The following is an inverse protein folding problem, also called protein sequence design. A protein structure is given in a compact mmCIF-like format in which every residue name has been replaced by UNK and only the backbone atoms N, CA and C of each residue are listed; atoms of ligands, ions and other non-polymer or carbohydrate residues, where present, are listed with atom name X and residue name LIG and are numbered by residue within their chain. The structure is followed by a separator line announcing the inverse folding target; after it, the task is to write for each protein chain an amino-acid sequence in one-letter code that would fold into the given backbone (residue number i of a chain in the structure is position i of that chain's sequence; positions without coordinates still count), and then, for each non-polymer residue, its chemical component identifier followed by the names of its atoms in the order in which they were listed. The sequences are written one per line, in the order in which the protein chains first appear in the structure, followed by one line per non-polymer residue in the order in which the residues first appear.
data_IF_460311863636
#
_entry.id   IF_460311863636
#
_cell.length_a   1.000
_cell.length_b   1.000
_cell.length_c   1.000
_cell.angle_alpha   90.00
_cell.angle_beta   90.00
_cell.angle_gamma   90.00
#
_symmetry.space_group_name_H-M   'P 1'
#
loop_
_entity.id
_entity.type
_entity.pdbx_description
1 polymer ?
#
# COMPACT_ATOMS: atom_id res chain seq x y z
N UNK A 1 22.53 3.79 -5.69
CA UNK A 1 21.37 5.06 -4.43
C UNK A 1 22.06 5.09 -3.07
N UNK A 2 22.26 6.53 -2.92
CA UNK A 2 23.10 6.41 -1.98
C UNK A 2 22.61 6.08 -0.77
N UNK A 3 23.56 5.29 0.39
CA UNK A 3 22.43 4.71 1.57
C UNK A 3 22.12 5.78 2.55
N UNK A 4 20.82 5.16 2.19
CA UNK A 4 20.58 6.54 3.50
C UNK A 4 20.81 6.08 5.10
N UNK A 5 21.47 7.80 5.41
CA UNK A 5 21.95 7.97 6.67
C UNK A 5 21.36 7.20 7.93
N UNK A 6 21.85 6.24 8.35
CA UNK A 6 21.73 5.26 9.30
C UNK A 6 20.45 5.71 10.44
N UNK A 7 19.75 6.47 10.27
CA UNK A 7 18.64 7.15 11.21
C UNK A 7 16.97 7.68 10.65
N UNK A 8 17.27 7.54 9.35
CA UNK A 8 16.05 7.86 8.18
C UNK A 8 15.33 7.12 8.14
N UNK A 9 14.07 7.36 8.30
CA UNK A 9 12.90 6.38 7.70
C UNK A 9 12.97 5.73 6.45
N UNK A 10 13.47 4.22 6.46
CA UNK A 10 13.02 3.65 4.74
C UNK A 10 11.56 3.50 4.66
N UNK A 11 10.75 3.31 5.81
CA UNK A 11 9.35 3.19 5.61
C UNK A 11 8.57 3.14 6.47
N UNK A 12 7.23 4.07 6.72
CA UNK A 12 6.35 4.03 7.54
C UNK A 12 5.11 3.63 7.36
N UNK A 13 4.51 3.05 8.24
CA UNK A 13 3.14 2.10 7.94
C UNK A 13 2.35 3.05 7.57
N UNK A 14 0.95 2.68 6.83
CA UNK A 14 -0.07 3.78 6.63
C UNK A 14 -1.08 4.13 7.89
N UNK A 15 -1.65 4.81 7.76
CA UNK A 15 -2.66 5.68 8.57
C UNK A 15 -3.66 4.21 9.06
N UNK A 16 -3.82 3.56 10.02
CA UNK A 16 -3.68 4.41 11.50
C UNK A 16 -2.49 4.59 12.36
N UNK A 17 -1.40 3.43 11.71
CA UNK A 17 -0.46 2.75 12.61
C UNK A 17 0.25 3.75 12.60
N UNK A 18 1.04 4.36 11.37
CA UNK A 18 1.90 5.20 11.43
C UNK A 18 3.32 5.09 11.93
N UNK A 19 3.72 3.69 12.21
CA UNK A 19 5.25 3.38 12.96
C UNK A 19 5.78 3.35 11.78
N UNK A 20 7.23 3.97 12.19
CA UNK A 20 8.66 4.47 11.53
C UNK A 20 9.48 2.91 11.51
N UNK A 21 10.18 2.68 10.33
CA UNK A 21 11.28 1.81 10.06
C UNK A 21 12.47 2.18 9.56
N UNK A 22 13.43 1.86 10.21
CA UNK A 22 15.00 2.31 9.58
C UNK A 22 15.54 0.93 9.31
N UNK A 23 16.65 1.06 8.66
CA UNK A 23 17.60 -0.14 8.12
C UNK A 23 18.80 -0.04 8.55
N UNK A 24 19.06 -1.15 9.54
CA UNK A 24 20.16 -1.54 9.96
C UNK A 24 21.37 -2.61 9.19
N UNK A 25 22.63 -2.37 9.40
CA UNK A 25 23.62 -2.98 8.73
C UNK A 25 23.64 -4.12 9.60
N UNK A 26 23.60 -5.16 9.49
CA UNK A 26 24.00 -6.00 10.66
C UNK A 26 25.85 -6.17 10.75
N UNK A 27 26.46 -7.14 11.91
CA UNK A 27 27.58 -7.59 12.17
C UNK A 27 27.77 -8.93 11.74
N UNK A 28 26.50 -9.58 11.15
CA UNK A 28 26.48 -10.96 10.50
C UNK A 28 27.49 -11.03 9.12
N UNK A 29 28.26 -12.07 9.46
CA UNK A 29 29.47 -12.43 7.80
C UNK A 29 28.89 -12.54 6.92
N UNK A 30 29.19 -12.22 5.74
CA UNK A 30 28.80 -12.25 4.43
C UNK A 30 29.50 -12.13 3.03
N UNK A 31 29.76 -12.93 2.39
CA UNK A 31 30.45 -13.02 1.46
C UNK A 31 30.63 -12.06 0.21
N UNK A 32 29.30 -11.87 -0.02
CA UNK A 32 28.46 -11.24 -1.20
C UNK A 32 27.67 -9.94 -1.24
N UNK A 33 26.69 -9.95 0.08
CA UNK A 33 26.26 -8.41 0.37
C UNK A 33 25.65 -8.20 2.02
N UNK A 34 26.00 -7.49 2.34
CA UNK A 34 25.78 -6.90 3.70
C UNK A 34 24.18 -7.59 4.61
N UNK A 35 23.99 -7.80 5.18
CA UNK A 35 23.24 -8.35 5.90
C UNK A 35 22.08 -6.92 6.34
N UNK A 36 20.96 -7.25 6.38
CA UNK A 36 19.93 -5.74 6.65
C UNK A 36 19.13 -6.28 7.85
N UNK A 37 18.55 -5.35 8.44
CA UNK A 37 17.42 -5.59 9.71
C UNK A 37 16.56 -4.50 9.32
N UNK A 38 15.28 -4.69 9.64
CA UNK A 38 14.43 -3.47 9.88
C UNK A 38 14.14 -3.78 11.49
N UNK A 39 14.28 -2.43 11.79
CA UNK A 39 14.06 -2.09 13.13
C UNK A 39 13.04 -0.91 13.36
N UNK A 40 11.88 -0.95 14.29
CA UNK A 40 11.35 0.19 14.75
C UNK A 40 12.40 1.49 15.21
N UNK A 41 11.78 2.85 14.37
CA UNK A 41 12.68 4.11 14.64
C UNK A 41 11.73 4.35 16.31
N UNK A 42 13.04 4.50 17.37
CA UNK A 42 12.30 5.03 18.58
C UNK A 42 11.87 6.82 18.20
N UNK A 43 10.89 7.09 18.10
CA UNK A 43 10.17 8.07 17.45
C UNK A 43 9.80 8.98 19.08
N UNK A 44 10.64 9.42 19.88
CA UNK A 44 10.16 9.76 21.18
C UNK A 44 10.57 11.32 20.89
N UNK A 45 10.19 12.00 19.43
CA UNK A 45 10.27 13.43 19.30
C UNK A 45 9.65 13.29 17.77
N UNK A 46 8.65 14.32 17.45
CA UNK A 46 8.36 15.08 16.21
C UNK A 46 6.97 14.91 15.52
N UNK A 47 6.29 13.40 15.77
CA UNK A 47 5.28 13.93 15.22
C UNK A 47 3.77 13.94 16.14
N UNK A 48 3.17 14.84 15.40
CA UNK A 48 1.74 15.19 15.80
C UNK A 48 0.75 13.79 16.78
N UNK A 49 0.59 14.28 18.34
CA UNK A 49 0.30 13.28 18.67
C UNK A 49 -1.36 12.64 18.36
N UNK A 50 -1.72 12.99 17.14
CA UNK A 50 -2.97 12.47 16.60
C UNK A 50 -3.10 10.94 16.46
N UNK A 51 -3.51 10.22 17.86
CA UNK A 51 -4.20 8.99 17.25
C UNK A 51 -3.93 8.19 16.36
N UNK A 52 -2.28 7.71 16.89
CA UNK A 52 -1.95 6.05 15.88
C UNK A 52 -2.74 4.94 16.81
N UNK A 53 -3.16 3.87 16.28
CA UNK A 53 -3.53 2.77 16.36
C UNK A 53 -2.75 1.67 16.70
N UNK A 54 -2.10 0.94 17.97
CA UNK A 54 -1.16 -0.19 18.17
C UNK A 54 -1.17 -1.17 17.12
N UNK A 55 -0.37 -1.87 16.52
CA UNK A 55 0.04 -2.54 15.68
C UNK A 55 -0.70 -4.12 16.67
N UNK A 56 -1.51 -4.79 15.38
CA UNK A 56 -1.87 -5.99 15.95
C UNK A 56 -0.92 -7.01 16.90
N UNK A 57 0.12 -7.45 15.63
CA UNK A 57 1.17 -8.17 16.50
C UNK A 57 2.85 -7.01 16.37
N UNK A 58 4.09 -7.67 16.84
CA UNK A 58 5.22 -7.01 16.64
C UNK A 58 5.69 -7.54 14.84
N UNK A 59 5.99 -6.72 14.32
CA UNK A 59 6.12 -7.16 12.80
C UNK A 59 7.60 -6.74 12.55
N UNK A 60 8.66 -6.13 13.05
CA UNK A 60 10.40 -6.17 13.11
C UNK A 60 10.70 -7.51 13.86
N UNK A 61 12.02 -7.48 13.74
CA UNK A 61 12.36 -9.15 15.20
C UNK A 61 13.91 -8.72 14.38
N UNK A 62 14.99 -9.02 16.32
CA UNK A 62 16.04 -8.94 16.27
C UNK A 62 16.95 -10.24 15.91
N UNK A 63 16.39 -11.14 15.02
CA UNK A 63 16.96 -12.06 14.54
C UNK A 63 16.49 -12.63 12.94
N UNK A 64 15.76 -11.46 12.38
CA UNK A 64 15.31 -11.57 11.00
C UNK A 64 16.42 -10.90 10.03
N UNK A 65 16.86 -11.51 9.14
CA UNK A 65 17.96 -10.81 8.19
C UNK A 65 17.47 -11.21 6.89
N UNK A 66 18.13 -9.83 6.27
CA UNK A 66 18.05 -9.61 4.49
C UNK A 66 18.61 -9.07 3.75
N UNK A 67 19.00 -9.50 2.33
CA UNK A 67 20.26 -8.76 1.85
C UNK A 67 19.20 -8.03 0.89
N UNK A 68 20.32 -6.70 0.35
CA UNK A 68 19.57 -5.59 -0.61
C UNK A 68 18.96 -6.69 -1.66
N UNK A 69 18.27 -6.15 -2.80
CA UNK A 69 17.92 -6.69 -3.86
C UNK A 69 18.92 -6.92 -5.40
N UNK A 70 19.57 -8.06 -5.10
CA UNK A 70 20.59 -7.91 -6.13
C UNK A 70 19.95 -8.29 -7.82
N UNK A 71 20.33 -7.47 -8.89
CA UNK A 71 20.06 -8.05 -9.73
C UNK A 71 21.35 -9.16 -10.36
N UNK A 72 20.80 -10.50 -11.25
CA UNK A 72 21.62 -11.01 -12.02
C UNK A 72 22.83 -10.59 -12.70
N UNK A 73 23.93 -11.14 -13.15
CA UNK A 73 25.01 -11.21 -14.06
C UNK A 73 24.00 -10.93 -15.53
N UNK A 74 24.83 -10.20 -15.68
CA UNK A 74 24.21 -10.47 -17.30
C UNK A 74 24.38 -11.60 -17.88
N UNK A 75 25.58 -12.22 -18.04
CA UNK A 75 25.99 -13.72 -18.31
C UNK A 75 25.19 -14.85 -17.81
N UNK A 76 24.69 -14.87 -16.98
CA UNK A 76 23.55 -15.47 -16.07
C UNK A 76 21.90 -15.18 -16.46
N UNK A 77 21.93 -14.20 -17.07
CA UNK A 77 20.60 -13.53 -17.41
C UNK A 77 19.69 -14.18 -18.46
N UNK A 78 18.75 -14.98 -18.75
CA UNK A 78 18.21 -15.57 -19.91
C UNK A 78 17.97 -14.35 -20.72
N UNK A 79 17.82 -14.17 -22.02
CA UNK A 79 18.03 -13.53 -23.15
C UNK A 79 16.48 -13.07 -22.99
N UNK A 80 16.10 -11.54 -23.33
CA UNK A 80 15.05 -10.44 -23.12
C UNK A 80 13.80 -11.41 -23.98
N UNK A 81 14.29 -11.99 -25.42
CA UNK A 81 13.45 -13.07 -26.17
C UNK A 81 12.65 -13.94 -25.24
N UNK A 82 12.88 -14.32 -24.19
CA UNK A 82 12.37 -15.33 -23.48
C UNK A 82 11.56 -15.15 -22.65
N UNK A 83 9.90 -15.22 -23.43
CA UNK A 83 9.32 -14.90 -22.33
C UNK A 83 8.06 -15.79 -21.34
N UNK A 84 8.92 -17.04 -21.74
CA UNK A 84 8.45 -17.79 -20.52
C UNK A 84 7.60 -17.32 -19.21
N UNK A 85 7.27 -17.88 -18.43
CA UNK A 85 7.03 -17.58 -17.06
C UNK A 85 8.42 -17.87 -16.63
N UNK A 86 9.44 -19.25 -16.45
CA UNK A 86 10.42 -18.95 -16.25
C UNK A 86 11.61 -17.60 -15.99
N UNK A 87 11.94 -17.55 -17.60
CA UNK A 87 12.19 -16.53 -18.40
C UNK A 87 12.50 -15.68 -17.59
N UNK A 88 10.96 -14.70 -17.47
CA UNK A 88 10.22 -13.42 -16.95
C UNK A 88 10.45 -13.32 -15.16
N UNK A 89 10.79 -14.46 -14.57
CA UNK A 89 10.91 -14.37 -13.15
C UNK A 89 12.64 -14.68 -12.95
N UNK A 90 13.53 -15.25 -13.40
CA UNK A 90 14.43 -15.28 -13.44
C UNK A 90 15.11 -14.13 -13.55
N UNK A 91 14.85 -13.15 -14.66
CA UNK A 91 15.35 -11.41 -14.82
C UNK A 91 15.16 -10.75 -13.77
N UNK A 92 14.13 -11.27 -12.64
CA UNK A 92 13.71 -10.52 -11.67
C UNK A 92 14.99 -10.47 -10.73
N UNK A 93 15.00 -9.50 -9.94
CA UNK A 93 15.88 -9.50 -8.57
C UNK A 93 15.70 -10.72 -7.82
N UNK A 94 17.23 -10.62 -6.69
CA UNK A 94 16.40 -11.52 -5.65
C UNK A 94 17.29 -11.17 -4.78
N UNK A 95 16.30 -11.50 -3.34
CA UNK A 95 16.98 -11.36 -2.12
C UNK A 95 16.71 -12.79 -1.12
N UNK A 96 17.57 -12.75 -0.54
CA UNK A 96 17.83 -13.70 0.51
C UNK A 96 17.15 -13.63 1.85
N UNK A 97 16.70 -13.84 2.69
CA UNK A 97 15.69 -13.52 4.13
C UNK A 97 16.44 -14.63 4.74
N UNK A 98 16.89 -14.68 5.63
CA UNK A 98 17.34 -15.63 6.89
C UNK A 98 17.57 -15.29 8.16
N UNK A 99 17.16 -16.07 9.32
CA UNK A 99 17.24 -15.70 10.38
C UNK A 99 17.91 -16.54 11.28
N UNK A 100 17.67 -16.48 12.71
CA UNK A 100 18.37 -17.05 13.65
C UNK A 100 17.70 -17.65 14.45
N UNK A 101 18.10 -18.70 15.15
CA UNK A 101 16.75 -19.85 16.17
C UNK A 101 16.00 -20.86 15.13
N UNK A 102 15.44 -21.75 16.29
CA UNK A 102 14.74 -22.51 15.68
C UNK A 102 13.96 -22.14 15.34
N UNK A 103 13.08 -20.96 15.56
CA UNK A 103 11.44 -21.07 15.26
C UNK A 103 11.59 -19.81 13.86
N UNK A 104 10.89 -20.26 13.27
CA UNK A 104 10.69 -19.32 11.75
C UNK A 104 9.94 -18.26 11.91
N UNK A 105 10.28 -17.04 11.02
CA UNK A 105 9.97 -15.62 11.63
C UNK A 105 8.37 -15.72 11.69
N UNK A 106 7.55 -14.68 11.81
CA UNK A 106 6.02 -14.68 11.36
C UNK A 106 5.84 -13.84 10.51
N UNK A 107 4.65 -14.64 9.84
CA UNK A 107 4.32 -13.98 8.68
C UNK A 107 4.02 -12.74 8.28
N UNK A 108 4.07 -11.70 9.57
CA UNK A 108 4.03 -10.51 9.62
C UNK A 108 5.16 -9.91 8.94
N UNK A 109 6.22 -10.39 10.02
CA UNK A 109 7.92 -9.99 10.02
C UNK A 109 8.39 -10.41 8.67
N UNK A 110 7.75 -11.47 8.35
CA UNK A 110 8.08 -11.67 6.31
C UNK A 110 7.75 -10.59 5.69
N UNK A 111 6.00 -10.18 5.90
CA UNK A 111 5.24 -9.02 5.19
C UNK A 111 6.03 -7.87 5.22
N UNK A 112 6.35 -7.30 6.99
CA UNK A 112 7.19 -6.24 6.37
C UNK A 112 8.59 -6.01 5.97
N UNK A 113 9.62 -7.27 5.87
CA UNK A 113 10.84 -7.02 4.93
C UNK A 113 10.15 -6.63 3.47
N UNK A 114 9.37 -7.83 2.95
CA UNK A 114 8.39 -7.25 1.71
C UNK A 114 8.42 -5.99 1.26
N UNK A 115 7.50 -5.58 2.58
CA UNK A 115 7.18 -4.32 1.73
C UNK A 115 8.37 -3.12 1.67
N UNK A 116 9.33 -3.35 2.45
CA UNK A 116 10.62 -2.77 2.76
C UNK A 116 11.22 -2.90 1.43
N UNK A 117 11.49 -4.22 1.02
CA UNK A 117 12.16 -4.81 -0.74
C UNK A 117 11.25 -3.83 -1.47
N UNK A 118 10.18 -3.76 -1.54
CA UNK A 118 9.28 -3.07 -2.81
C UNK A 118 9.38 -1.05 -2.24
N UNK A 119 9.39 -1.06 -1.15
CA UNK A 119 9.33 0.64 -0.80
C UNK A 119 11.28 0.40 -1.67
N UNK A 120 11.69 0.31 -1.44
CA UNK A 120 13.99 0.45 -1.65
C UNK A 120 13.95 0.13 -3.20
N UNK A 121 12.66 -0.83 -4.27
CA UNK A 121 12.47 -0.65 -5.82
C UNK A 121 11.12 -0.76 -5.81
N UNK A 122 11.01 0.44 -6.01
CA UNK A 122 9.30 0.63 -6.51
C UNK A 122 9.12 0.25 -7.80
N UNK A 123 9.82 -0.29 -8.85
CA UNK A 123 9.77 0.07 -10.20
C UNK A 123 9.54 -1.90 -10.50
N UNK A 124 10.00 -2.60 -9.64
CA UNK A 124 10.07 -3.95 -9.71
C UNK A 124 8.91 -4.57 -10.01
N UNK A 125 7.72 -5.49 -10.71
CA UNK A 125 6.91 -6.42 -10.90
C UNK A 125 6.82 -7.83 -9.79
N UNK A 126 7.86 -7.86 -9.67
CA UNK A 126 8.46 -9.14 -8.26
C UNK A 126 10.05 -8.93 -8.11
N UNK A 127 10.16 -9.67 -7.37
CA UNK A 127 11.31 -10.45 -7.32
C UNK A 127 11.75 -11.96 -6.70
N UNK A 128 12.60 -12.75 -6.85
CA UNK A 128 12.99 -13.82 -6.40
C UNK A 128 13.45 -13.82 -5.35
N UNK A 129 12.86 -14.94 -3.84
CA UNK A 129 13.20 -14.72 -2.62
C UNK A 129 13.57 -16.03 -2.23
N UNK A 130 14.84 -15.90 -1.37
CA UNK A 130 15.12 -16.93 -1.05
C UNK A 130 14.99 -17.19 0.55
N UNK A 131 14.71 -18.26 0.95
CA UNK A 131 14.44 -18.41 2.55
C UNK A 131 15.70 -19.74 3.33
N UNK A 132 16.46 -18.80 3.92
CA UNK A 132 17.61 -19.45 4.82
C UNK A 132 17.04 -19.63 6.59
N UNK A 133 16.90 -20.69 6.69
CA UNK A 133 16.87 -21.22 8.37
C UNK A 133 15.61 -22.11 8.51
N UNK A 134 16.10 -22.76 9.83
CA UNK A 134 15.14 -23.54 10.45
C UNK A 134 13.59 -23.24 10.47
N UNK A 135 12.55 -24.37 9.94
CA UNK A 135 11.60 -23.90 9.11
C UNK A 135 10.88 -23.35 8.31
N UNK A 136 12.09 -22.94 7.77
CA UNK A 136 11.52 -21.95 6.01
C UNK A 136 10.81 -22.67 5.27
N UNK A 137 10.66 -24.17 5.15
CA UNK A 137 9.62 -24.62 4.05
C UNK A 137 8.28 -24.18 4.65
N UNK A 138 7.89 -23.84 6.04
CA UNK A 138 6.93 -23.72 7.00
C UNK A 138 6.55 -22.50 6.25
N UNK A 139 7.10 -21.76 6.45
CA UNK A 139 7.34 -20.07 5.95
C UNK A 139 6.89 -19.73 4.32
N UNK A 140 7.82 -20.65 3.89
CA UNK A 140 7.43 -20.36 2.23
C UNK A 140 5.79 -20.88 1.98
N UNK A 141 5.60 -22.23 2.71
CA UNK A 141 3.82 -22.41 2.57
C UNK A 141 2.89 -21.57 2.88
N UNK A 142 3.13 -20.61 4.16
CA UNK A 142 2.31 -19.53 4.99
C UNK A 142 2.47 -18.27 3.73
N UNK A 143 3.57 -17.86 2.67
CA UNK A 143 3.57 -17.25 1.86
C UNK A 143 3.09 -17.52 0.82
N UNK A 144 3.22 -19.18 0.42
CA UNK A 144 1.93 -19.19 -0.89
C UNK A 144 0.83 -19.46 -0.56
N UNK A 145 0.08 -19.69 0.77
CA UNK A 145 -1.30 -19.28 1.06
C UNK A 145 -2.20 -18.66 0.88
N UNK A 146 -1.36 -16.93 1.23
CA UNK A 146 -1.93 -15.98 1.42
C UNK A 146 -1.57 -15.01 0.01
N UNK A 147 -0.97 -16.38 -0.96
CA UNK A 147 -0.60 -15.35 -2.42
C UNK A 147 0.45 -14.62 -2.49
N UNK A 148 1.03 -14.16 -1.34
CA UNK A 148 2.45 -13.00 -1.49
C UNK A 148 3.51 -13.62 -2.12
N UNK A 149 3.89 -14.62 -2.34
CA UNK A 149 4.47 -15.63 -3.00
C UNK A 149 4.03 -16.83 -4.19
N UNK A 150 4.39 -17.34 -5.22
CA UNK A 150 4.57 -18.40 -5.92
C UNK A 150 5.75 -19.11 -5.71
N UNK A 151 5.45 -20.07 -6.29
CA UNK A 151 7.14 -21.24 -6.56
C UNK A 151 7.46 -20.69 -7.51
N UNK A 152 8.82 -20.51 -7.69
CA UNK A 152 9.36 -19.87 -8.84
C UNK A 152 9.33 -20.82 -10.03
N UNK A 153 8.81 -20.33 -10.70
CA UNK A 153 8.28 -21.46 -12.31
C UNK A 153 9.83 -22.13 -12.95
N UNK A 154 9.47 -23.30 -13.23
CA UNK A 154 10.35 -23.98 -13.56
C UNK A 154 10.40 -24.79 -14.99
N UNK A 155 10.92 -25.60 -15.63
CA UNK A 155 10.52 -26.43 -17.01
C UNK A 155 10.27 -27.95 -16.65
N UNK A 156 10.90 -28.15 -15.26
CA UNK A 156 11.18 -29.34 -15.18
C UNK A 156 11.43 -30.04 -13.65
N UNK A 157 11.24 -28.86 -12.45
CA UNK A 157 11.87 -29.53 -11.56
C UNK A 157 11.52 -28.98 -10.03
N UNK A 158 11.90 -28.68 -9.01
CA UNK A 158 11.55 -28.25 -7.50
C UNK A 158 12.98 -26.81 -7.68
N UNK A 159 12.38 -25.38 -7.42
CA UNK A 159 13.02 -24.81 -6.99
C UNK A 159 13.18 -24.21 -5.77
N UNK A 160 14.19 -24.23 -4.42
CA UNK A 160 13.74 -24.02 -3.06
C UNK A 160 13.15 -22.47 -3.34
N UNK A 161 13.67 -21.71 -4.31
CA UNK A 161 13.21 -19.87 -4.64
C UNK A 161 11.77 -19.91 -5.02
N UNK A 162 11.50 -18.62 -4.23
CA UNK A 162 9.48 -18.25 -4.32
C UNK A 162 10.07 -17.39 -5.42
N UNK A 163 9.06 -16.71 -6.01
CA UNK A 163 8.61 -15.24 -6.57
C UNK A 163 7.55 -14.84 -5.64
N UNK A 164 8.18 -13.40 -5.33
CA UNK A 164 6.88 -12.62 -4.61
C UNK A 164 6.64 -11.93 -5.77
N UNK A 165 5.15 -11.57 -5.28
CA UNK A 165 4.15 -10.97 -6.69
C UNK A 165 4.15 -9.32 -5.85
N UNK A 166 4.60 -8.61 -6.83
CA UNK A 166 3.78 -7.28 -6.78
C UNK A 166 2.41 -7.01 -7.06
N UNK A 167 2.15 -7.64 -7.42
CA UNK A 167 0.88 -7.29 -8.00
C UNK A 167 -0.37 -7.67 -7.28
N UNK A 168 0.10 -8.96 -6.16
CA UNK A 168 -0.77 -9.15 -5.27
C UNK A 168 -0.64 -8.78 -3.88
N UNK A 169 0.74 -8.35 -3.56
CA UNK A 169 1.48 -7.31 -2.46
C UNK A 169 0.02 -6.35 -2.50
N UNK A 170 0.21 -5.74 -3.43
CA UNK A 170 -0.47 -4.31 -3.33
C UNK A 170 -2.17 -4.23 -3.46
N UNK A 171 -2.64 -5.27 -3.25
CA UNK A 171 -4.14 -5.86 -2.83
C UNK A 171 -4.38 -6.14 -1.75
N UNK A 172 -3.12 -6.60 -1.15
CA UNK A 172 -3.26 -6.59 0.62
C UNK A 172 -2.66 -8.27 1.33
N UNK A 173 -2.31 -8.55 -0.12
CA UNK A 173 -1.75 -10.45 0.47
C UNK A 173 -0.77 -10.57 1.44
N UNK A 174 -0.93 -11.16 2.01
CA UNK A 174 -0.83 -11.70 3.94
C UNK A 174 0.08 -10.37 5.00
N UNK A 175 -1.18 -9.18 4.36
CA UNK A 175 -1.53 -7.97 5.32
C UNK A 175 -1.77 -8.54 6.66
N UNK A 176 -0.84 -8.43 7.79
CA UNK A 176 -1.28 -8.23 9.06
C UNK A 176 -2.46 -7.35 9.52
N UNK A 177 -3.33 -6.87 8.91
CA UNK A 177 -4.25 -6.28 9.39
C UNK A 177 -5.35 -6.08 9.09
N UNK A 178 -5.47 -7.31 8.89
CA UNK A 178 -6.62 -8.13 8.73
C UNK A 178 -7.09 -8.43 7.29
N UNK A 179 -8.25 -8.80 6.30
CA UNK A 179 -8.78 -8.89 5.36
C UNK A 179 -8.61 -8.23 4.37
N UNK A 180 -8.58 -6.73 5.20
CA UNK A 180 -8.37 -5.42 4.15
C UNK A 180 -7.20 -4.86 3.90
N UNK A 181 -7.09 -4.18 2.63
CA UNK A 181 -5.79 -3.59 2.29
C UNK A 181 -5.43 -2.27 3.57
N UNK A 182 -4.11 -2.77 3.81
CA UNK A 182 -3.72 -1.59 4.87
C UNK A 182 -3.35 -0.05 4.14
N UNK A 183 -3.28 -0.20 3.02
CA UNK A 183 -2.96 1.23 2.53
C UNK A 183 -4.40 1.97 2.69
N UNK A 184 -5.79 1.42 2.55
CA UNK A 184 -7.35 1.25 2.18
C UNK A 184 -7.85 1.58 3.89
N UNK A 185 -7.44 2.21 4.83
CA UNK A 185 -8.19 2.11 6.03
C UNK A 185 -9.59 2.01 6.35
N UNK A 186 -9.75 1.54 7.50
CA UNK A 186 -11.31 1.27 7.91
C UNK A 186 -11.90 2.65 8.38
N UNK A 187 -12.92 3.17 8.10
CA UNK A 187 -14.35 3.57 9.41
C UNK A 187 -14.79 2.84 9.71
N UNK A 188 -14.80 2.73 11.06
CA UNK A 188 -15.35 1.36 12.02
C UNK A 188 -16.57 2.74 12.54
N UNK A 189 -17.13 3.48 12.61
CA UNK A 189 -17.94 4.60 13.32
C UNK A 189 -19.19 4.21 12.95
N UNK A 190 -19.70 3.53 12.42
CA UNK A 190 -20.75 2.95 12.34
C UNK A 190 -20.93 1.14 12.45
N UNK A 191 -19.97 0.61 13.15
CA UNK A 191 -20.41 -0.95 13.01
C UNK A 191 -19.77 -1.36 14.74
N UNK A 192 -20.72 -2.27 15.42
CA UNK A 192 -20.45 -2.12 16.58
C UNK A 192 -19.06 -3.10 16.97
N UNK A 193 -18.17 -3.50 15.69
CA UNK A 193 -16.73 -3.74 15.72
C UNK A 193 -16.60 -3.37 14.42
N UNK A 194 -14.65 -3.50 14.56
CA UNK A 194 -14.36 -3.15 13.09
C UNK A 194 -14.66 -3.85 11.78
N UNK A 195 -14.64 -3.01 11.05
CA UNK A 195 -14.87 -3.92 9.02
C UNK A 195 -14.14 -5.04 8.96
N UNK A 196 -13.05 -4.91 9.46
CA UNK A 196 -12.02 -6.27 9.16
C UNK A 196 -12.54 -6.96 9.72
N UNK A 197 -13.38 -7.39 11.14
CA UNK A 197 -13.51 -8.52 11.67
C UNK A 197 -15.41 -9.33 10.68
N UNK A 198 -15.74 -8.50 9.68
CA UNK A 198 -16.39 -9.07 8.82
C UNK A 198 -15.88 -9.64 7.51
N UNK A 199 -16.40 -10.41 7.16
CA UNK A 199 -16.07 -10.75 5.63
C UNK A 199 -15.85 -10.00 4.57
N UNK A 200 -15.13 -10.05 3.55
CA UNK A 200 -15.58 -9.18 2.66
C UNK A 200 -16.67 -9.09 1.55
N UNK A 201 -16.61 -7.59 1.46
CA UNK A 201 -18.45 -6.95 1.02
C UNK A 201 -18.04 -7.93 -0.55
N UNK A 202 -19.22 -8.57 -0.21
CA UNK A 202 -19.68 -9.80 -1.74
C UNK A 202 -19.63 -8.59 -2.35
N UNK A 203 -19.26 -9.41 -3.61
CA UNK A 203 -19.67 -8.91 -4.96
C UNK A 203 -21.12 -8.67 -5.26
N UNK A 204 -21.97 -8.00 -5.43
CA UNK A 204 -23.27 -7.77 -6.49
C UNK A 204 -23.24 -7.63 -7.02
N UNK A 205 -24.12 -7.53 -7.88
CA UNK A 205 -24.43 -6.56 -9.12
C UNK A 205 -26.15 -5.87 -8.76
N UNK A 206 -25.93 -4.99 -9.65
CA UNK A 206 -27.51 -4.32 -10.14
C UNK A 206 -27.57 -3.65 -11.08
N UNK A 207 -29.07 -3.35 -11.76
CA UNK A 207 -29.16 -2.68 -12.89
C UNK A 207 -29.85 -1.42 -12.58
N UNK A 208 -29.09 -0.08 -13.25
CA UNK A 208 -30.02 1.13 -13.26
C UNK A 208 -30.13 1.22 -14.05
N UNK A 209 -31.94 2.49 -14.41
CA UNK A 209 -31.95 2.70 -15.87
C UNK A 209 -32.49 4.04 -15.41
N UNK A 210 -31.83 5.06 -15.91
CA UNK A 210 -32.23 6.30 -16.05
C UNK A 210 -33.27 6.32 -17.11
N UNK A 211 -33.95 7.60 -16.98
CA UNK A 211 -34.67 8.35 -17.67
C UNK A 211 -34.60 8.31 -19.14
N UNK A 212 -33.27 8.91 -19.31
CA UNK A 212 -32.58 9.18 -20.64
C UNK A 212 -31.40 8.18 -21.06
N UNK A 213 -31.58 7.21 -20.04
CA UNK A 213 -30.10 6.56 -20.87
C UNK A 213 -30.52 4.53 -20.97
N UNK A 214 -29.94 4.13 -21.21
CA UNK A 214 -29.70 2.45 -21.70
C UNK A 214 -29.82 2.09 -20.11
N UNK A 215 -30.67 0.77 -20.01
CA UNK A 215 -30.29 0.18 -18.64
C UNK A 215 -29.07 -0.30 -18.53
N UNK A 216 -28.28 -0.32 -17.56
CA UNK A 216 -26.61 -0.07 -17.18
C UNK A 216 -26.55 -1.51 -15.73
N UNK A 217 -25.96 -2.39 -16.43
CA UNK A 217 -25.98 -3.64 -15.53
C UNK A 217 -23.97 -3.33 -14.46
N UNK A 218 -24.53 -3.28 -13.32
CA UNK A 218 -22.76 -2.90 -12.80
C UNK A 218 -22.75 -3.17 -11.43
N UNK A 219 -21.50 -3.58 -10.69
CA UNK A 219 -21.06 -3.69 -9.48
C UNK A 219 -22.06 -2.46 -8.43
N UNK A 220 -22.74 -3.46 -7.66
CA UNK A 220 -23.29 -2.20 -6.53
C UNK A 220 -22.35 -1.56 -5.60
N UNK A 221 -22.30 -0.24 -5.69
CA UNK A 221 -21.13 0.51 -4.99
C UNK A 221 -21.48 0.33 -3.43
N UNK A 222 -20.37 0.22 -3.16
CA UNK A 222 -20.27 0.06 -1.47
C UNK A 222 -20.64 1.67 -0.83
N UNK A 223 -21.41 1.90 0.11
CA UNK A 223 -21.27 3.37 0.81
C UNK A 223 -20.28 3.83 0.72
N UNK A 224 -20.20 5.36 1.09
CA UNK A 224 -19.32 6.21 0.59
C UNK A 224 -18.25 6.43 2.11
N UNK A 225 -17.32 6.66 1.96
CA UNK A 225 -16.72 6.96 3.02
C UNK A 225 -16.67 8.33 4.12
N UNK A 226 -17.16 7.97 5.73
CA UNK A 226 -17.57 9.24 6.20
C UNK A 226 -16.96 10.19 5.79
N UNK A 227 -17.30 11.20 5.65
CA UNK A 227 -16.51 13.00 5.44
C UNK A 227 -15.31 12.90 6.59
N UNK A 228 -14.94 13.41 6.36
CA UNK A 228 -13.25 13.97 7.13
C UNK A 228 -12.52 12.32 7.52
N UNK A 229 -12.92 11.17 7.18
CA UNK A 229 -12.20 9.98 6.87
C UNK A 229 -10.69 9.69 6.07
N UNK A 230 -9.75 9.23 6.62
CA UNK A 230 -8.75 8.65 5.44
C UNK A 230 -9.31 7.84 4.46
N UNK A 231 -9.04 7.63 3.40
CA UNK A 231 -9.51 6.46 2.73
C UNK A 231 -8.30 5.79 2.04
N UNK A 232 -7.59 6.62 1.79
CA UNK A 232 -5.77 5.87 1.37
C UNK A 232 -4.45 6.72 2.26
N UNK A 233 -3.71 5.66 2.38
CA UNK A 233 -2.48 6.11 3.05
C UNK A 233 -1.37 5.41 2.67
N UNK A 234 -0.20 6.19 2.48
CA UNK A 234 0.84 5.61 2.26
C UNK A 234 2.46 6.64 2.16
N UNK A 235 3.34 5.76 2.61
CA UNK A 235 4.76 6.63 2.63
C UNK A 235 5.12 7.13 1.70
N UNK A 236 5.70 7.82 1.44
CA UNK A 236 6.49 8.14 -0.13
C UNK A 236 8.36 8.94 0.53
N UNK A 237 8.96 6.99 0.03
CA UNK A 237 10.45 7.35 0.62
C UNK A 237 11.12 8.60 -0.13
N UNK A 238 10.79 9.17 -1.13
CA UNK A 238 11.95 10.49 -1.84
C UNK A 238 11.27 11.23 -1.93
N UNK A 239 10.03 11.86 -1.05
CA UNK A 239 9.66 12.58 -0.68
C UNK A 239 10.10 12.92 1.06
N UNK A 240 9.78 11.97 1.46
CA UNK A 240 10.07 11.66 3.09
C UNK A 240 9.17 12.20 3.73
N UNK A 241 7.77 11.81 3.21
CA UNK A 241 6.17 12.63 3.97
C UNK A 241 5.50 11.23 3.40
N UNK A 242 4.12 11.50 4.56
CA UNK A 242 3.17 10.32 4.15
C UNK A 242 2.42 11.17 3.24
N UNK A 243 2.06 10.31 2.34
CA UNK A 243 0.46 10.93 1.55
C UNK A 243 -0.65 10.27 1.68
N UNK A 244 -1.70 11.13 2.11
CA UNK A 244 -2.78 10.70 2.35
C UNK A 244 -4.12 11.24 1.27
N UNK A 245 -5.38 10.44 1.71
CA UNK A 245 -6.41 11.43 0.94
C UNK A 245 -7.57 11.08 2.16
N UNK A 246 -8.29 11.78 2.29
CA UNK A 246 -9.54 11.82 3.24
C UNK A 246 -10.25 12.33 2.67
N UNK A 247 -11.43 11.39 2.38
CA UNK A 247 -13.09 11.91 1.76
C UNK A 247 -13.70 13.05 2.19
N UNK A 248 -13.81 14.35 1.55
CA UNK A 248 -13.90 15.60 1.64
C UNK A 248 -15.18 15.47 2.21
N UNK A 249 -15.26 16.61 3.31
CA UNK A 249 -16.51 17.18 4.45
C UNK A 249 -17.08 18.04 3.95
N UNK A 250 -17.64 18.35 3.13
CA UNK A 250 -18.60 19.73 2.60
C UNK A 250 -19.33 20.44 3.70
N UNK A 251 -19.41 19.82 4.74
CA UNK A 251 -20.16 20.53 6.34
C UNK A 251 -18.91 21.11 7.02
N UNK A 252 -17.62 20.60 6.87
CA UNK A 252 -16.49 20.89 6.99
C UNK A 252 -15.73 22.38 6.81
N UNK A 253 -15.26 23.31 7.72
CA UNK A 253 -15.23 24.94 7.35
C UNK A 253 -14.27 25.35 6.75
N UNK A 254 -13.05 23.98 6.95
CA UNK A 254 -11.82 24.21 6.35
C UNK A 254 -11.96 23.58 5.15
N UNK A 255 -12.26 22.40 4.58
CA UNK A 255 -12.56 21.65 3.48
C UNK A 255 -13.17 22.59 2.34
N UNK A 256 -14.14 22.86 3.13
CA UNK A 256 -14.87 24.20 2.03
C UNK A 256 -14.01 25.01 1.83
N UNK A 257 -13.45 25.86 2.45
CA UNK A 257 -12.30 27.33 2.34
C UNK A 257 -11.33 26.67 1.59
N UNK A 258 -10.79 25.63 1.74
CA UNK A 258 -9.47 24.61 0.71
C UNK A 258 -10.11 24.85 -0.40
N UNK A 259 -11.14 24.33 -0.88
CA UNK A 259 -11.89 24.02 -2.17
C UNK A 259 -12.38 25.21 -2.95
N UNK A 260 -12.73 26.69 -2.30
CA UNK A 260 -12.91 27.68 -2.38
C UNK A 260 -11.63 28.73 -3.19
N UNK A 261 -10.99 28.48 -2.41
CA UNK A 261 -9.54 28.84 -2.02
C UNK A 261 -9.10 28.51 -3.80
N UNK A 262 -8.73 27.46 -3.60
CA UNK A 262 -8.04 26.45 -5.02
C UNK A 262 -9.16 26.95 -6.34
N UNK A 263 -10.12 26.57 -6.01
CA UNK A 263 -11.38 26.48 -7.69
C UNK A 263 -10.66 27.85 -7.84
N UNK A 264 -11.29 29.29 -7.21
CA UNK A 264 -10.81 30.57 -7.54
C UNK A 264 -9.65 31.30 -7.78
N UNK A 265 -8.34 29.88 -7.73
CA UNK A 265 -7.22 30.63 -8.21
C UNK A 265 -7.17 30.56 -9.72
N UNK A 266 -6.53 31.48 -10.02
CA UNK A 266 -6.33 31.36 -11.46
C UNK A 266 -5.86 30.49 -12.45
N UNK A 267 -4.65 29.95 -12.39
CA UNK A 267 -4.05 28.66 -12.43
C UNK A 267 -5.47 27.62 -12.43
N UNK A 268 -5.84 27.43 -11.25
CA UNK A 268 -6.77 26.04 -11.19
C UNK A 268 -7.98 26.45 -12.05
N UNK A 269 -8.47 27.58 -12.54
CA UNK A 269 -10.07 28.16 -12.78
C UNK A 269 -9.85 27.74 -14.02
N UNK A 270 -8.67 28.12 -14.61
CA UNK A 270 -8.81 27.32 -16.53
C UNK A 270 -8.89 25.88 -16.69
N UNK A 271 -8.50 25.33 -15.42
CA UNK A 271 -8.58 23.70 -15.70
C UNK A 271 -10.07 23.43 -15.53
N UNK A 272 -10.91 23.86 -14.23
CA UNK A 272 -11.90 23.67 -14.02
C UNK A 272 -13.11 24.04 -13.97
N UNK A 273 -12.68 26.17 -14.23
CA UNK A 273 -14.07 26.71 -14.60
C UNK A 273 -15.03 26.87 -13.39
N UNK A 274 -14.87 26.48 -12.68
CA UNK A 274 -15.47 26.27 -11.01
C UNK A 274 -15.80 27.59 -10.41
N UNK A 275 -15.51 28.48 -10.94
CA UNK A 275 -15.01 29.62 -9.86
C UNK A 275 -16.51 30.18 -9.27
N UNK A 276 -16.98 30.59 -8.12
CA UNK A 276 -18.13 31.01 -7.18
C UNK A 276 -17.72 31.34 -6.44
N UNK A 277 -18.73 32.00 -5.71
CA UNK A 277 -18.91 32.24 -4.07
C UNK A 277 -18.86 31.30 -2.93
N UNK A 278 -18.27 31.11 -1.64
CA UNK A 278 -18.57 30.15 -0.57
C UNK A 278 -20.01 29.22 -1.28
N UNK A 279 -20.80 29.61 -1.47
CA UNK A 279 -21.94 29.06 -0.99
C UNK A 279 -22.50 28.08 -2.17
N UNK A 280 -22.17 28.92 -3.32
CA UNK A 280 -21.66 27.81 -4.48
C UNK A 280 -21.34 26.96 -4.12
N UNK A 281 -19.70 26.76 -4.37
CA UNK A 281 -19.32 25.62 -3.51
C UNK A 281 -19.56 24.48 -2.86
N UNK A 282 -20.23 25.03 -1.46
CA UNK A 282 -20.87 24.19 -0.97
C UNK A 282 -21.52 23.49 -1.05
N UNK A 283 -23.12 24.11 -1.79
CA UNK A 283 -24.00 23.64 -2.76
C UNK A 283 -22.92 22.40 -3.75
N UNK A 284 -21.71 22.94 -4.75
CA UNK A 284 -21.49 22.23 -5.46
C UNK A 284 -21.15 20.34 -5.07
N UNK A 285 -20.33 20.59 -3.65
CA UNK A 285 -19.73 19.79 -2.43
C UNK A 285 -21.20 18.60 -2.29
N UNK A 286 -21.97 19.47 -1.66
CA UNK A 286 -23.12 18.46 -1.19
C UNK A 286 -23.89 17.83 -2.32
N UNK A 287 -24.13 18.75 -3.47
CA UNK A 287 -24.47 17.38 -4.72
C UNK A 287 -23.60 16.39 -4.49
N UNK A 288 -22.49 16.68 -5.16
CA UNK A 288 -21.08 15.47 -5.11
C UNK A 288 -21.72 14.44 -3.96
N UNK A 289 -21.44 15.14 -2.56
CA UNK A 289 -21.76 14.23 -1.62
C UNK A 289 -22.74 13.26 -1.61
N UNK A 290 -24.37 13.36 -1.75
CA UNK A 290 -25.26 12.69 -1.92
C UNK A 290 -25.44 12.00 -3.70
N UNK A 291 -24.23 12.46 -4.58
CA UNK A 291 -24.30 11.54 -5.84
C UNK A 291 -23.54 10.22 -5.83
N UNK A 292 -24.21 9.15 -5.08
CA UNK A 292 -23.40 7.36 -5.31
C UNK A 292 -22.60 7.47 -6.43
N UNK A 293 -22.91 8.14 -7.28
CA UNK A 293 -21.54 7.39 -8.50
C UNK A 293 -20.26 8.25 -8.54
N UNK A 294 -19.58 9.23 -7.45
CA UNK A 294 -18.49 9.74 -7.51
C UNK A 294 -18.11 10.02 -5.58
N UNK A 295 -16.74 10.47 -5.66
CA UNK A 295 -16.22 10.84 -4.38
C UNK A 295 -15.53 11.83 -4.17
N UNK A 296 -15.50 13.14 -3.49
CA UNK A 296 -14.57 13.72 -3.79
C UNK A 296 -13.26 14.26 -2.56
N UNK A 297 -12.19 13.85 -2.63
CA UNK A 297 -11.38 13.47 -2.03
C UNK A 297 -10.61 15.08 -1.61
N UNK A 298 -9.88 15.26 -0.65
CA UNK A 298 -8.39 16.28 -0.53
C UNK A 298 -7.09 15.31 -0.37
N UNK A 299 -6.18 15.68 -0.84
CA UNK A 299 -5.15 14.83 -1.14
C UNK A 299 -4.10 15.36 0.00
N UNK A 300 -3.02 14.90 1.07
CA UNK A 300 -2.28 15.71 1.88
C UNK A 300 -1.00 15.04 1.61
N UNK A 301 0.09 15.92 2.29
CA UNK A 301 1.31 15.22 2.86
C UNK A 301 1.65 15.80 4.09
N UNK A 302 1.63 15.12 5.39
CA UNK A 302 2.24 15.28 6.79
C UNK A 302 1.19 16.37 6.91
N UNK A 303 -0.14 15.80 7.01
CA UNK A 303 -1.86 16.76 7.37
C UNK A 303 -1.81 17.91 6.63
N UNK A 304 -0.82 18.39 5.52
CA UNK A 304 -1.10 19.44 4.80
C UNK A 304 -1.74 18.69 3.28
N UNK A 305 -2.76 19.57 3.29
CA UNK A 305 -3.57 19.41 2.05
C UNK A 305 -3.35 20.38 1.01
N UNK A 306 -3.05 18.89 0.08
CA UNK A 306 -2.48 20.15 -1.39
C UNK A 306 -3.29 20.15 -2.60
N UNK A 307 -4.20 18.92 -2.89
CA UNK A 307 -4.80 19.13 -4.04
C UNK A 307 -6.50 18.43 -3.45
N UNK A 308 -7.14 18.67 -4.89
CA UNK A 308 -8.73 17.92 -4.31
C UNK A 308 -8.53 17.00 -5.65
N UNK A 309 -9.22 16.39 -5.61
CA UNK A 309 -10.22 14.59 -6.46
C UNK A 309 -11.51 14.35 -6.79
N UNK A 310 -11.76 13.88 -7.76
CA UNK A 310 -13.18 13.37 -7.74
C UNK A 310 -12.95 12.31 -8.24
N UNK A 311 -12.94 11.02 -7.44
CA UNK A 311 -12.74 9.28 -7.98
C UNK A 311 -14.13 9.35 -8.34
N UNK A 312 -14.68 8.44 -9.57
CA UNK A 312 -15.95 8.45 -10.10
C UNK A 312 -16.33 6.83 -10.69
N UNK A 313 -17.16 6.54 -10.76
CA UNK A 313 -17.51 4.97 -11.25
C UNK A 313 -18.09 5.13 -12.23
N UNK A 314 -16.83 5.19 -13.39
CA UNK A 314 -17.27 5.11 -15.29
C UNK A 314 -18.12 4.39 -15.59
N UNK A 315 -19.43 4.35 -16.31
CA UNK A 315 -20.25 3.56 -16.87
C UNK A 315 -19.38 3.45 -18.34
N UNK A 316 -19.02 1.95 -18.61
CA UNK A 316 -18.60 1.66 -19.79
C UNK A 316 -20.04 1.11 -20.29
N UNK A 317 -20.74 1.40 -21.17
CA UNK A 317 -21.79 0.77 -21.93
C UNK A 317 -20.90 -0.29 -22.63
N UNK A 318 -21.01 -1.85 -23.01
CA UNK A 318 -20.90 -2.36 -23.58
C UNK A 318 -21.79 -3.20 -24.38
#
# INVERSE_FOLDING_TARGET
MAASSTNEPVLKLPHPYLTSYVLVKSSRPSESAPWLQVKVQDDAATESKTKTKPLPERLDSDTLFFTELADLKSSERPPESNNTPWGRARRSPSSTVAWDGATPPTLAQAWLVIYVLFTLRPSMEGFRLTLTGTGRETLGAQLKAVLLAVDHPTAGGLSDELLVLRSTFWQGAGSPFGPRSVWVPEDSSALPKPLSEYPLTPLEHTMTSEASGAPAWHPRRPAKPRPGSVVYSRWIPHLKENFSMVALDWENPEHLELFHNWQNDPRVSQGWNETGSLEQHREYLRKAHVDPHQITLLAAFDDTFFAYFEVYWAKVCV
#
